data_IF_023933446676
#
_entry.id   IF_023933446676
#
_cell.length_a   1.000
_cell.length_b   1.000
_cell.length_c   1.000
_cell.angle_alpha   90.00
_cell.angle_beta   90.00
_cell.angle_gamma   90.00
#
_symmetry.space_group_name_H-M   'P 1'
#
loop_
_entity.id
_entity.type
_entity.pdbx_description
1 polymer ?
#
# COMPACT_ATOMS: atom_id res chain seq x y z
N UNK A 1 52.56 31.36 28.63
CA UNK A 1 52.98 32.37 29.97
C UNK A 1 51.52 32.91 29.47
N UNK A 2 50.59 32.21 30.79
CA UNK A 2 49.98 33.30 31.66
C UNK A 2 48.79 33.68 31.35
N UNK A 3 47.61 33.34 32.13
CA UNK A 3 47.44 33.65 33.32
C UNK A 3 46.06 32.51 34.10
N UNK A 4 46.52 31.81 35.45
CA UNK A 4 45.63 31.37 36.09
C UNK A 4 44.29 32.83 37.11
N UNK A 5 43.68 32.08 37.67
CA UNK A 5 42.54 31.55 38.64
C UNK A 5 41.46 32.31 38.94
N UNK A 6 40.52 30.97 39.62
CA UNK A 6 39.73 31.18 40.93
C UNK A 6 38.51 31.20 40.36
N UNK A 7 37.79 29.88 40.84
CA UNK A 7 37.30 29.16 42.04
C UNK A 7 36.33 29.38 42.36
N UNK A 8 35.19 28.90 42.78
CA UNK A 8 33.70 28.31 43.35
C UNK A 8 32.45 28.80 42.68
N UNK A 9 31.17 27.86 43.00
CA UNK A 9 31.23 27.28 44.30
C UNK A 9 29.81 26.26 43.97
N UNK A 10 30.21 25.42 44.83
CA UNK A 10 28.54 24.06 44.90
C UNK A 10 27.25 24.89 44.33
N UNK A 11 26.79 24.24 43.27
CA UNK A 11 25.29 23.64 43.44
C UNK A 11 24.91 22.49 43.60
N UNK A 12 24.28 21.37 44.28
CA UNK A 12 23.54 20.24 44.01
C UNK A 12 22.42 20.55 43.66
N UNK A 13 21.81 20.57 42.42
CA UNK A 13 20.57 20.31 42.21
C UNK A 13 20.09 18.84 41.23
N UNK A 14 19.62 17.66 41.93
CA UNK A 14 18.21 17.35 41.78
C UNK A 14 18.12 16.90 39.96
N UNK A 15 18.87 15.74 39.74
CA UNK A 15 18.27 15.25 38.13
C UNK A 15 16.94 14.52 38.46
N UNK A 16 16.01 15.67 38.47
CA UNK A 16 14.93 15.11 38.39
C UNK A 16 14.49 13.96 37.24
N UNK A 17 14.04 12.96 37.43
CA UNK A 17 13.72 11.53 36.48
C UNK A 17 13.18 12.21 35.53
N UNK A 18 12.45 12.64 34.37
CA UNK A 18 11.37 13.11 33.25
C UNK A 18 11.01 11.57 32.70
N UNK A 19 9.95 10.76 33.53
CA UNK A 19 9.98 9.61 33.12
C UNK A 19 9.08 10.09 32.17
N UNK A 20 9.09 10.28 31.23
CA UNK A 20 8.00 10.30 29.98
C UNK A 20 7.77 8.78 30.07
N UNK A 21 6.50 8.71 30.14
CA UNK A 21 5.09 7.81 30.27
C UNK A 21 5.00 8.04 28.54
N UNK A 22 5.36 7.33 27.85
CA UNK A 22 5.23 6.68 26.43
C UNK A 22 4.21 5.77 26.44
N UNK A 23 2.65 6.61 26.44
CA UNK A 23 1.43 5.37 26.70
C UNK A 23 1.94 4.64 25.13
N UNK A 24 1.84 3.52 25.51
CA UNK A 24 1.73 2.32 25.09
C UNK A 24 0.60 2.29 23.36
N UNK A 25 0.54 2.92 22.00
CA UNK A 25 -0.23 2.29 21.41
C UNK A 25 -0.57 0.85 21.40
N UNK A 26 -0.56 0.03 22.13
CA UNK A 26 -0.67 -1.09 21.92
C UNK A 26 -1.96 -1.82 21.31
N UNK A 27 -2.92 -1.13 21.20
CA UNK A 27 -4.17 -1.36 20.72
C UNK A 27 -4.35 -1.07 19.33
N UNK A 28 -3.42 -0.39 18.62
CA UNK A 28 -3.80 0.15 17.36
C UNK A 28 -2.93 -1.32 16.14
N UNK A 29 -2.05 -2.02 16.60
CA UNK A 29 -1.16 -2.61 15.79
C UNK A 29 -2.32 -3.73 15.47
N UNK A 30 -3.12 -4.73 16.19
CA UNK A 30 -3.76 -5.45 16.40
C UNK A 30 -4.65 -5.44 15.43
N UNK A 31 -5.58 -4.04 15.02
CA UNK A 31 -6.48 -3.31 14.38
C UNK A 31 -5.72 -3.16 12.92
N UNK A 32 -4.22 -3.08 12.78
CA UNK A 32 -3.61 -3.31 11.28
C UNK A 32 -3.74 -4.65 10.70
N UNK A 33 -2.84 -5.31 11.61
CA UNK A 33 -2.73 -6.68 10.56
C UNK A 33 -4.17 -7.31 10.32
N UNK A 34 -5.15 -7.04 10.76
CA UNK A 34 -6.59 -7.64 9.98
C UNK A 34 -7.17 -7.07 8.61
N UNK A 35 -6.58 -5.48 8.96
CA UNK A 35 -6.63 -4.31 7.43
C UNK A 35 -5.93 -4.96 6.34
N UNK A 36 -4.67 -5.45 6.72
CA UNK A 36 -3.27 -6.05 5.52
C UNK A 36 -4.12 -7.31 5.23
N UNK A 37 -4.51 -8.34 5.98
CA UNK A 37 -4.99 -9.17 5.45
C UNK A 37 -6.66 -9.23 4.48
N UNK A 38 -7.36 -8.11 4.87
CA UNK A 38 -8.32 -7.85 3.96
C UNK A 38 -8.03 -7.49 2.42
N UNK A 39 -6.80 -6.27 2.57
CA UNK A 39 -6.28 -5.55 1.32
C UNK A 39 -5.88 -6.76 0.28
N UNK A 40 -5.32 -7.47 0.71
CA UNK A 40 -5.43 -8.68 -0.03
C UNK A 40 -6.43 -9.36 -0.50
N UNK A 41 -7.54 -9.76 0.47
CA UNK A 41 -8.55 -10.38 -0.48
C UNK A 41 -9.61 -9.28 -1.30
N UNK A 42 -9.49 -8.08 -1.07
CA UNK A 42 -9.79 -7.02 -1.72
C UNK A 42 -9.43 -7.10 -3.06
N UNK A 43 -7.80 -6.98 -2.84
CA UNK A 43 -7.14 -6.99 -4.64
C UNK A 43 -7.21 -8.14 -5.11
N UNK A 44 -7.64 -9.58 -4.65
CA UNK A 44 -8.05 -10.69 -5.52
C UNK A 44 -9.54 -10.42 -6.30
N UNK A 45 -10.17 -10.02 -5.54
CA UNK A 45 -11.74 -9.56 -6.30
C UNK A 45 -11.66 -8.26 -7.08
N UNK A 46 -10.45 -7.42 -7.49
CA UNK A 46 -10.77 -6.06 -7.83
C UNK A 46 -9.71 -6.81 -8.98
N UNK A 47 -8.92 -8.24 -9.26
CA UNK A 47 -7.89 -8.91 -10.36
C UNK A 47 -9.34 -9.04 -10.94
N UNK A 48 -10.10 -10.11 -10.31
CA UNK A 48 -11.44 -10.75 -11.00
C UNK A 48 -12.18 -9.88 -11.76
N UNK A 49 -12.37 -8.44 -11.15
CA UNK A 49 -13.39 -7.37 -11.69
C UNK A 49 -12.95 -7.14 -12.87
N UNK A 50 -11.81 -7.12 -12.62
CA UNK A 50 -11.02 -6.32 -14.47
C UNK A 50 -10.75 -7.21 -15.03
N UNK A 51 -10.68 -8.70 -14.59
CA UNK A 51 -10.51 -9.89 -15.49
C UNK A 51 -11.94 -10.06 -16.55
N UNK A 52 -13.29 -9.39 -15.59
CA UNK A 52 -14.32 -9.71 -16.37
C UNK A 52 -14.70 -8.13 -17.21
N UNK A 53 -14.55 -7.41 -16.88
CA UNK A 53 -14.91 -5.99 -17.60
C UNK A 53 -13.51 -6.34 -18.79
N UNK A 54 -12.44 -6.96 -18.76
CA UNK A 54 -11.69 -7.25 -19.83
C UNK A 54 -12.07 -7.67 -21.00
N UNK A 55 -12.92 -8.79 -21.23
CA UNK A 55 -13.53 -9.53 -21.11
C UNK A 55 -15.10 -9.00 -22.13
N UNK A 56 -15.80 -8.37 -21.09
CA UNK A 56 -16.61 -7.60 -21.90
C UNK A 56 -16.28 -6.46 -23.19
N UNK A 57 -15.24 -5.76 -22.78
CA UNK A 57 -14.44 -5.20 -23.54
C UNK A 57 -13.95 -5.95 -25.11
N UNK A 58 -13.62 -6.80 -24.73
CA UNK A 58 -12.99 -7.44 -26.09
C UNK A 58 -14.68 -7.74 -26.85
N UNK A 59 -15.47 -8.12 -26.02
CA UNK A 59 -17.32 -8.59 -26.63
C UNK A 59 -17.80 -7.45 -27.19
N UNK A 60 -17.51 -6.64 -26.93
CA UNK A 60 -18.18 -4.93 -27.67
C UNK A 60 -16.95 -4.54 -28.52
N UNK A 61 -15.52 -4.53 -28.72
CA UNK A 61 -14.72 -4.69 -29.78
C UNK A 61 -14.68 -5.54 -30.53
N UNK A 62 -15.98 -7.17 -30.67
CA UNK A 62 -16.33 -7.35 -31.93
C UNK A 62 -17.17 -7.34 -32.40
N UNK A 63 -18.03 -6.99 -31.21
CA UNK A 63 -19.50 -6.11 -32.12
C UNK A 63 -19.38 -5.07 -33.12
N UNK A 64 -18.22 -3.95 -32.40
CA UNK A 64 -18.45 -3.14 -32.90
C UNK A 64 -17.59 -3.19 -34.50
N UNK A 65 -16.44 -4.20 -34.66
CA UNK A 65 -15.77 -4.49 -35.53
C UNK A 65 -17.36 -5.18 -36.82
N UNK A 66 -17.95 -5.65 -36.04
CA UNK A 66 -18.95 -6.32 -37.00
C UNK A 66 -19.75 -5.09 -37.56
N UNK A 67 -20.15 -4.59 -36.50
CA UNK A 67 -21.39 -3.07 -37.21
C UNK A 67 -20.32 -2.52 -37.98
N UNK A 68 -19.27 -2.30 -37.99
CA UNK A 68 -18.66 -1.26 -38.96
C UNK A 68 -18.94 -1.86 -40.77
N UNK A 69 -17.96 -3.34 -40.49
CA UNK A 69 -18.01 -3.89 -41.32
C UNK A 69 -19.62 -4.22 -42.24
N UNK A 70 -20.47 -4.13 -41.29
CA UNK A 70 -21.71 -4.48 -42.07
C UNK A 70 -22.19 -2.65 -42.66
N UNK A 71 -21.74 -1.28 -41.71
CA UNK A 71 -22.02 -0.84 -42.49
C UNK A 71 -20.93 -0.20 -43.73
N UNK A 72 -20.13 -1.03 -43.72
CA UNK A 72 -19.24 -0.89 -44.97
C UNK A 72 -19.94 -1.90 -46.19
N UNK A 73 -20.27 -3.06 -45.72
CA UNK A 73 -20.98 -3.83 -46.65
C UNK A 73 -21.94 -3.68 -47.30
N UNK A 74 -22.80 -2.30 -46.98
CA UNK A 74 -24.17 -1.83 -47.72
C UNK A 74 -23.56 -1.11 -48.43
N UNK A 75 -22.40 -0.36 -48.63
CA UNK A 75 -21.76 0.63 -49.40
C UNK A 75 -21.63 -0.04 -51.09
N UNK A 76 -21.61 -1.32 -51.01
CA UNK A 76 -21.39 -1.82 -51.85
C UNK A 76 -22.98 -1.33 -52.96
N UNK A 77 -23.39 0.03 -53.66
CA UNK A 77 -23.72 -0.22 -54.64
C UNK A 77 -23.36 -0.70 -56.12
N UNK A 78 -24.29 -2.29 -55.98
CA UNK A 78 -24.27 -2.80 -57.37
C UNK A 78 -24.74 -1.92 -58.24
N UNK A 79 -24.35 -1.31 -58.93
CA UNK A 79 -24.26 -0.20 -60.39
C UNK A 79 -25.75 -1.41 -60.90
N UNK A 80 -26.64 -1.23 -60.99
CA UNK A 80 -27.74 -1.67 -61.65
C UNK A 80 -27.73 -0.50 -62.35
N UNK A 81 -27.67 -1.19 -63.02
CA UNK A 81 -27.87 -0.33 -64.91
C UNK A 81 -29.30 -0.85 -65.16
N UNK A 82 -30.62 -0.62 -64.72
CA UNK A 82 -32.26 -0.68 -65.18
C UNK A 82 -32.80 0.82 -65.31
N UNK A 83 -33.35 1.28 -66.54
CA UNK A 83 -34.29 1.72 -66.59
C UNK A 83 -35.36 1.48 -65.69
N UNK A 84 -36.11 1.63 -64.88
CA UNK A 84 -37.24 1.38 -64.13
C UNK A 84 -37.83 2.34 -62.93
N UNK A 85 -38.82 2.87 -63.71
CA UNK A 85 -39.40 4.04 -62.98
C UNK A 85 -39.54 3.36 -60.80
N UNK A 86 -39.24 3.99 -60.04
CA UNK A 86 -38.46 3.34 -58.50
C UNK A 86 -39.06 4.72 -57.77
N UNK A 87 -39.88 5.18 -57.85
CA UNK A 87 -40.99 6.28 -56.27
C UNK A 87 -40.77 5.44 -55.31
N UNK A 88 -39.79 5.30 -54.41
CA UNK A 88 -40.23 5.16 -53.25
C UNK A 88 -39.17 4.89 -52.07
N UNK A 89 -38.00 3.91 -53.05
CA UNK A 89 -36.91 3.50 -52.27
C UNK A 89 -35.47 4.22 -51.42
N UNK A 90 -35.32 5.08 -51.78
CA UNK A 90 -34.61 6.27 -51.61
C UNK A 90 -34.46 6.94 -49.94
N UNK A 91 -35.54 6.65 -49.51
CA UNK A 91 -35.58 6.74 -48.27
C UNK A 91 -35.29 5.74 -47.08
N UNK A 92 -35.95 4.69 -47.92
CA UNK A 92 -35.78 3.29 -46.90
C UNK A 92 -34.02 3.09 -46.72
N UNK A 93 -33.59 3.40 -47.92
CA UNK A 93 -32.19 2.83 -47.73
C UNK A 93 -31.27 3.50 -46.91
N UNK A 94 -31.88 5.08 -47.32
CA UNK A 94 -30.96 6.04 -46.03
C UNK A 94 -31.24 6.08 -44.45
N UNK A 95 -32.05 5.51 -44.25
CA UNK A 95 -32.80 5.00 -43.08
C UNK A 95 -32.17 3.79 -42.13
N UNK A 96 -32.13 3.07 -42.60
CA UNK A 96 -31.09 1.46 -42.42
C UNK A 96 -29.45 1.89 -42.57
N UNK A 97 -29.14 3.00 -43.40
CA UNK A 97 -27.62 3.16 -43.08
C UNK A 97 -27.46 3.94 -41.79
N UNK A 98 -28.18 4.97 -41.78
CA UNK A 98 -28.59 5.69 -40.48
C UNK A 98 -28.58 4.87 -39.23
N UNK A 99 -29.59 4.40 -39.11
CA UNK A 99 -30.00 3.33 -37.77
C UNK A 99 -28.23 2.60 -37.59
N UNK A 100 -27.96 1.94 -38.70
CA UNK A 100 -26.42 0.90 -38.22
C UNK A 100 -25.39 2.11 -37.65
N UNK A 101 -25.14 3.42 -37.87
CA UNK A 101 -24.23 4.20 -37.52
C UNK A 101 -24.78 4.58 -36.24
N UNK A 102 -25.96 4.49 -35.77
CA UNK A 102 -26.53 4.94 -34.17
C UNK A 102 -26.42 3.35 -33.09
N UNK A 103 -26.04 2.44 -33.82
CA UNK A 103 -25.73 1.27 -33.30
C UNK A 103 -24.55 1.01 -33.24
N UNK A 104 -23.40 1.72 -34.30
CA UNK A 104 -21.70 1.78 -33.59
C UNK A 104 -21.62 3.00 -32.43
N UNK A 105 -22.41 4.15 -32.46
CA UNK A 105 -22.07 4.87 -31.54
C UNK A 105 -22.57 4.60 -30.33
N UNK A 106 -23.87 3.59 -30.24
CA UNK A 106 -24.40 3.12 -29.18
C UNK A 106 -23.30 2.02 -28.39
N UNK A 107 -22.76 1.47 -29.07
CA UNK A 107 -21.30 0.30 -28.83
C UNK A 107 -20.33 1.26 -28.51
N UNK A 108 -20.00 2.11 -29.24
CA UNK A 108 -18.79 3.33 -28.76
C UNK A 108 -19.19 3.82 -27.28
N UNK A 109 -20.19 4.32 -26.96
CA UNK A 109 -20.56 4.70 -25.90
C UNK A 109 -20.10 3.48 -24.73
N UNK A 110 -20.86 2.25 -24.76
CA UNK A 110 -20.95 1.11 -24.11
C UNK A 110 -18.93 1.02 -23.69
N UNK A 111 -18.62 0.77 -24.56
CA UNK A 111 -16.76 0.92 -24.69
C UNK A 111 -16.23 1.87 -23.97
N UNK A 112 -16.70 3.03 -23.94
CA UNK A 112 -15.86 4.34 -23.37
C UNK A 112 -16.66 4.16 -22.20
N UNK A 113 -17.81 4.12 -21.49
CA UNK A 113 -18.44 3.58 -19.84
C UNK A 113 -17.51 2.28 -19.32
N UNK A 114 -17.34 1.76 -19.77
CA UNK A 114 -16.24 0.56 -19.72
C UNK A 114 -14.73 0.66 -19.52
N UNK A 115 -14.22 1.36 -20.68
CA UNK A 115 -12.91 1.95 -20.01
C UNK A 115 -12.80 2.99 -18.55
N UNK A 116 -13.66 3.95 -18.71
CA UNK A 116 -14.07 4.55 -17.44
C UNK A 116 -14.59 3.78 -16.32
N UNK A 117 -15.04 2.73 -15.99
CA UNK A 117 -15.15 1.71 -15.08
C UNK A 117 -13.61 1.09 -14.84
N UNK A 118 -12.83 0.63 -16.00
CA UNK A 118 -11.69 -0.14 -15.87
C UNK A 118 -10.63 1.15 -15.14
N UNK A 119 -10.13 2.37 -15.65
CA UNK A 119 -9.71 3.25 -14.90
C UNK A 119 -9.81 3.42 -12.96
N UNK A 120 -11.18 3.24 -13.18
CA UNK A 120 -11.64 3.92 -11.49
C UNK A 120 -11.09 2.55 -10.75
N UNK A 121 -11.35 1.12 -11.46
CA UNK A 121 -10.80 0.09 -10.75
C UNK A 121 -8.97 -0.37 -10.54
N UNK A 122 -8.37 0.35 -11.81
CA UNK A 122 -7.09 0.35 -11.66
C UNK A 122 -6.96 1.54 -10.85
N UNK A 123 -7.28 2.60 -10.30
CA UNK A 123 -6.51 3.70 -9.02
C UNK A 123 -7.28 3.14 -7.95
N UNK A 124 -8.36 2.68 -7.67
CA UNK A 124 -8.20 1.70 -6.56
C UNK A 124 -7.49 0.66 -6.16
N UNK A 125 -6.81 0.39 -6.82
CA UNK A 125 -6.39 -0.78 -7.09
C UNK A 125 -4.75 -0.60 -6.65
N UNK A 126 -3.95 0.56 -7.29
CA UNK A 126 -3.19 1.45 -6.70
C UNK A 126 -3.14 1.90 -5.42
N UNK A 127 -4.62 2.64 -5.20
CA UNK A 127 -4.15 2.85 -3.89
C UNK A 127 -4.28 2.22 -2.88
N UNK A 128 -4.78 1.34 -2.29
CA UNK A 128 -5.20 -0.33 -1.62
C UNK A 128 -3.45 -0.31 -1.90
N UNK A 129 -2.62 -0.64 -2.68
CA UNK A 129 -1.57 -0.99 -2.84
C UNK A 129 -0.23 -0.50 -1.80
N UNK A 130 -0.51 1.45 -2.32
CA UNK A 130 -0.33 2.39 -1.37
C UNK A 130 0.07 2.14 0.09
N UNK A 131 -0.99 2.16 0.36
CA UNK A 131 -1.78 1.78 1.97
C UNK A 131 -0.98 0.23 2.35
N UNK A 132 -1.20 -0.36 1.93
CA UNK A 132 -0.71 -2.27 1.89
C UNK A 132 1.38 -1.77 2.30
N UNK A 133 1.81 -0.91 0.75
CA UNK A 133 2.86 -0.87 1.65
C UNK A 133 3.39 -0.41 2.57
N UNK A 134 2.67 1.22 2.38
CA UNK A 134 3.09 1.81 3.77
C UNK A 134 2.79 1.40 5.24
N UNK A 135 1.80 0.45 5.47
CA UNK A 135 1.19 -0.16 6.74
C UNK A 135 2.50 -1.68 6.78
N UNK A 136 3.31 -2.07 5.90
CA UNK A 136 4.27 -3.32 5.63
C UNK A 136 5.53 -2.24 6.58
N UNK A 137 5.96 -1.02 5.67
CA UNK A 137 7.16 -0.36 6.09
C UNK A 137 6.72 0.00 7.36
N UNK A 138 6.08 0.37 7.88
CA UNK A 138 5.59 0.97 9.53
C UNK A 138 5.78 -0.62 10.33
N UNK A 139 5.46 -1.85 9.94
CA UNK A 139 5.39 -2.69 10.44
C UNK A 139 6.94 -3.62 10.62
N UNK A 140 7.72 -3.15 10.25
CA UNK A 140 9.06 -3.43 9.82
C UNK A 140 9.95 -2.64 10.60
N UNK A 141 9.81 -1.07 10.91
CA UNK A 141 10.52 -0.04 11.20
C UNK A 141 9.85 -0.69 12.88
N UNK A 142 8.81 -1.25 13.19
CA UNK A 142 8.35 -1.89 14.65
C UNK A 142 8.85 -2.53 15.09
N UNK A 143 9.27 -3.54 14.12
CA UNK A 143 9.89 -5.10 14.16
C UNK A 143 11.49 -4.49 14.58
N UNK A 144 11.91 -3.50 14.14
CA UNK A 144 13.44 -3.29 14.26
C UNK A 144 13.64 -2.71 15.43
N UNK A 145 12.27 -1.86 16.33
CA UNK A 145 12.16 -1.33 17.27
C UNK A 145 12.53 -2.04 18.23
N UNK A 146 11.85 -3.23 18.29
CA UNK A 146 11.11 -4.17 19.16
C UNK A 146 13.12 -5.00 19.57
N UNK A 147 13.38 -5.61 18.26
CA UNK A 147 15.10 -6.28 18.18
C UNK A 147 15.98 -5.34 19.00
N UNK A 148 15.95 -4.02 18.69
CA UNK A 148 17.07 -3.26 19.58
C UNK A 148 16.48 -3.13 20.82
N UNK A 149 15.23 -2.82 21.56
CA UNK A 149 15.08 -3.01 22.54
C UNK A 149 15.18 -4.00 23.35
N UNK A 150 15.21 -5.08 22.96
CA UNK A 150 15.43 -7.10 23.17
C UNK A 150 16.94 -6.93 23.21
N UNK A 151 17.93 -6.63 22.15
CA UNK A 151 19.38 -6.29 22.15
C UNK A 151 20.05 -5.54 23.21
N UNK A 152 19.17 -4.55 23.65
CA UNK A 152 19.76 -3.57 24.43
C UNK A 152 19.44 -4.23 25.57
N UNK A 153 18.29 -4.70 25.82
CA UNK A 153 17.72 -5.47 27.12
C UNK A 153 18.79 -6.64 27.65
N UNK A 154 18.96 -7.57 27.05
CA UNK A 154 20.37 -8.50 26.85
C UNK A 154 21.45 -7.87 27.31
N UNK A 155 22.25 -7.01 26.49
CA UNK A 155 23.87 -6.70 26.84
C UNK A 155 23.37 -5.89 28.14
N UNK A 156 22.34 -5.10 28.78
CA UNK A 156 22.53 -4.93 29.91
C UNK A 156 22.45 -5.57 30.97
N UNK A 157 21.65 -6.85 30.81
CA UNK A 157 21.53 -8.01 32.14
C UNK A 157 22.45 -8.54 31.73
N UNK A 158 23.17 -8.81 30.98
CA UNK A 158 24.71 -9.54 30.97
C UNK A 158 25.67 -8.53 31.85
N UNK A 159 25.85 -7.26 31.85
CA UNK A 159 26.70 -6.07 32.18
C UNK A 159 26.30 -6.25 33.59
N UNK A 160 24.89 -5.76 34.50
CA UNK A 160 24.42 -5.99 35.39
C UNK A 160 24.83 -7.27 36.35
N UNK A 161 24.85 -8.24 35.77
CA UNK A 161 25.12 -9.57 35.96
C UNK A 161 26.93 -9.91 36.45
N UNK A 162 27.42 -8.80 35.58
CA UNK A 162 29.30 -9.20 35.77
C UNK A 162 29.49 -7.97 36.84
N UNK A 163 28.93 -6.88 37.05
CA UNK A 163 28.95 -5.84 37.86
C UNK A 163 28.54 -6.64 39.43
N UNK A 164 27.44 -7.48 39.62
CA UNK A 164 27.07 -7.99 40.84
C UNK A 164 28.39 -9.32 41.21
N UNK A 165 28.47 -10.09 40.23
CA UNK A 165 29.52 -10.93 40.17
C UNK A 165 31.04 -10.37 40.86
N UNK A 166 31.20 -9.13 40.42
CA UNK A 166 32.88 -8.24 40.65
C UNK A 166 32.20 -7.56 42.09
N UNK A 167 31.13 -7.22 42.53
CA UNK A 167 30.58 -6.85 43.67
C UNK A 167 30.93 -7.99 44.79
N UNK A 168 30.07 -9.14 44.93
CA UNK A 168 30.01 -10.62 45.94
C UNK A 168 31.98 -10.82 46.03
N UNK A 169 32.50 -10.66 44.58
CA UNK A 169 33.95 -10.88 45.05
C UNK A 169 34.56 -10.12 46.15
N UNK A 170 34.98 -8.82 45.71
CA UNK A 170 35.14 -7.93 46.29
C UNK A 170 34.93 -7.68 47.73
N UNK A 171 33.51 -8.13 48.05
CA UNK A 171 32.97 -8.40 49.66
C UNK A 171 33.46 -9.59 50.76
N UNK A 172 33.79 -10.68 49.24
CA UNK A 172 34.34 -11.78 49.84
C UNK A 172 36.09 -11.33 50.33
N UNK A 173 37.07 -10.22 49.87
CA UNK A 173 38.25 -10.38 49.59
C UNK A 173 38.13 -8.88 51.02
N UNK A 174 37.42 -7.68 51.18
CA UNK A 174 37.45 -7.18 52.33
C UNK A 174 36.99 -7.38 53.54
N UNK A 175 36.46 -8.88 53.59
CA UNK A 175 36.17 -9.66 55.47
C UNK A 175 37.21 -10.29 55.75
N UNK A 176 38.51 -10.14 55.28
CA UNK A 176 40.01 -11.28 55.37
C UNK A 176 40.93 -10.26 55.67
N UNK A 177 40.55 -8.77 56.54
CA UNK A 177 42.15 -7.80 56.47
C UNK A 177 41.81 -7.96 58.04
N UNK A 178 41.95 -8.72 59.26
CA UNK A 178 41.87 -8.65 60.30
C UNK A 178 42.52 -10.05 60.98
N UNK A 179 43.48 -10.46 60.69
CA UNK A 179 44.28 -11.25 61.59
C UNK A 179 45.71 -11.17 61.88
N UNK A 180 45.43 -10.63 63.50
CA UNK A 180 46.63 -10.18 64.08
C UNK A 180 47.63 -10.61 64.09
N UNK A 181 49.10 -9.95 63.73
CA UNK A 181 50.35 -10.57 63.89
C UNK A 181 50.88 -10.00 64.84
N UNK A 182 50.24 -10.57 66.22
CA UNK A 182 51.11 -9.56 67.47
C UNK A 182 51.53 -11.53 67.91
N UNK A 183 52.91 -11.62 67.66
CA UNK A 183 54.15 -12.17 68.09
C UNK A 183 55.29 -11.78 68.75
#
# INVERSE_FOLDING_TARGET
MLHLNHVGADENESLGSALTHHESKSTSHHRMYYNCLDAFVEHDKMKESLGRLRNVAKEQFKKLKKAIDDVRGCSSIRKINSGSKLLGLGGIFREKAFERWIDVDEILESLNATFDTIHERVEDMFELSRESLCLWQQEQEFKAEIEGMVIKNCIRSLQEGFEERLWDQNVQFGGNENVNWLE
#
